data_IF_826711277816
#
_entry.id   IF_826711277816
#
_cell.length_a   1.000
_cell.length_b   1.000
_cell.length_c   1.000
_cell.angle_alpha   90.00
_cell.angle_beta   90.00
_cell.angle_gamma   90.00
#
_symmetry.space_group_name_H-M   'P 1'
#
loop_
_entity.id
_entity.type
_entity.pdbx_description
1 polymer ?
#
# COMPACT_ATOMS: atom_id res chain seq x y z
N UNK A 1 -3.93 1.06 21.66
CA UNK A 1 -4.50 1.75 20.23
C UNK A 1 -3.62 1.15 19.27
N UNK A 2 -2.31 1.00 19.21
CA UNK A 2 -1.72 0.64 18.09
C UNK A 2 -1.82 -1.09 17.44
N UNK A 3 -2.29 -1.95 18.29
CA UNK A 3 -2.81 -3.21 17.79
C UNK A 3 -3.77 -3.34 17.29
N UNK A 4 -4.47 -2.39 17.73
CA UNK A 4 -5.94 -2.59 16.78
C UNK A 4 -5.85 -2.10 15.21
N UNK A 5 -5.19 -0.89 15.02
CA UNK A 5 -4.43 -0.23 13.74
C UNK A 5 -4.29 -1.92 13.32
N UNK A 6 -2.89 -2.31 13.97
CA UNK A 6 -1.95 -3.50 12.78
C UNK A 6 -3.39 -4.35 12.48
N UNK A 7 -4.36 -4.72 13.24
CA UNK A 7 -5.59 -5.65 13.29
C UNK A 7 -6.19 -5.22 11.75
N UNK A 8 -6.51 -4.29 12.00
CA UNK A 8 -7.65 -3.66 10.94
C UNK A 8 -6.76 -3.86 9.75
N UNK A 9 -5.33 -3.30 9.20
CA UNK A 9 -4.60 -3.64 8.49
C UNK A 9 -4.59 -5.19 7.36
N UNK A 10 -3.99 -5.84 8.37
CA UNK A 10 -4.25 -7.22 8.29
C UNK A 10 -5.65 -8.10 7.78
N UNK A 11 -6.83 -7.66 8.69
CA UNK A 11 -8.10 -7.69 8.20
C UNK A 11 -8.24 -7.51 6.91
N UNK A 12 -7.72 -5.71 6.07
CA UNK A 12 -7.96 -5.50 5.07
C UNK A 12 -7.07 -6.14 3.83
N UNK A 13 -5.65 -6.48 4.22
CA UNK A 13 -4.65 -7.48 3.21
C UNK A 13 -5.45 -8.55 2.98
N UNK A 14 -6.00 -9.45 4.05
CA UNK A 14 -6.97 -10.84 4.10
C UNK A 14 -8.20 -10.37 3.16
N UNK A 15 -8.78 -9.46 3.06
CA UNK A 15 -10.10 -9.56 2.77
C UNK A 15 -9.60 -8.93 1.23
N UNK A 16 -8.61 -8.48 1.10
CA UNK A 16 -8.67 -7.98 -0.33
C UNK A 16 -7.77 -9.65 -1.42
N UNK A 17 -7.29 -9.93 -0.48
CA UNK A 17 -6.86 -11.42 -1.39
C UNK A 17 -7.96 -12.44 -1.32
N UNK A 18 -9.04 -12.18 -0.60
CA UNK A 18 -10.03 -13.52 -0.54
C UNK A 18 -11.33 -12.60 -1.68
N UNK A 19 -11.07 -11.35 -1.74
CA UNK A 19 -11.68 -10.73 -3.02
C UNK A 19 -11.27 -11.15 -4.12
N UNK A 20 -10.20 -11.35 -4.34
CA UNK A 20 -9.12 -11.61 -5.67
C UNK A 20 -9.28 -12.81 -6.01
N UNK A 21 -9.24 -13.56 -5.17
CA UNK A 21 -9.81 -15.07 -5.25
C UNK A 21 -10.55 -15.12 -5.45
N UNK A 22 -11.92 -15.06 -5.47
CA UNK A 22 -13.25 -15.05 -5.24
C UNK A 22 -13.79 -14.38 -6.83
N UNK A 23 -13.28 -13.53 -7.32
CA UNK A 23 -13.10 -12.46 -8.50
C UNK A 23 -13.04 -13.30 -9.69
N UNK A 24 -13.23 -14.60 -9.86
CA UNK A 24 -12.74 -15.34 -11.17
C UNK A 24 -12.99 -14.45 -12.51
N UNK A 25 -11.50 -13.94 -12.93
CA UNK A 25 -11.46 -12.94 -13.88
C UNK A 25 -11.57 -14.12 -15.28
N UNK A 26 -12.78 -14.36 -15.71
CA UNK A 26 -13.12 -14.78 -17.02
C UNK A 26 -12.55 -14.02 -18.21
N UNK A 27 -12.40 -12.98 -17.76
CA UNK A 27 -12.27 -12.04 -19.17
C UNK A 27 -10.78 -11.26 -19.15
N UNK A 28 -9.75 -12.00 -18.94
CA UNK A 28 -8.38 -11.37 -18.65
C UNK A 28 -7.89 -10.98 -19.81
N UNK A 29 -8.04 -10.04 -20.38
CA UNK A 29 -7.07 -9.63 -22.18
C UNK A 29 -5.70 -9.85 -22.03
N UNK A 30 -4.93 -9.70 -20.32
CA UNK A 30 -3.25 -9.71 -20.19
C UNK A 30 -3.18 -11.15 -19.61
N UNK A 31 -2.11 -12.00 -19.47
CA UNK A 31 -2.16 -12.95 -18.65
C UNK A 31 -1.60 -12.64 -17.08
N UNK A 32 -1.26 -11.79 -17.04
CA UNK A 32 -1.13 -10.64 -15.58
C UNK A 32 -1.94 -10.49 -14.80
N UNK A 33 -3.25 -10.14 -15.64
CA UNK A 33 -4.51 -10.14 -14.74
C UNK A 33 -4.90 -11.46 -14.35
N UNK A 34 -4.76 -12.73 -14.78
CA UNK A 34 -4.93 -14.00 -14.49
C UNK A 34 -4.66 -14.55 -13.29
N UNK A 35 -3.52 -13.48 -12.47
CA UNK A 35 -3.00 -13.80 -11.75
C UNK A 35 -4.13 -13.32 -10.31
N UNK A 36 -4.39 -14.58 -9.28
CA UNK A 36 -5.30 -14.15 -8.33
C UNK A 36 -4.48 -13.08 -6.97
N UNK A 37 -4.64 -12.33 -6.92
CA UNK A 37 -3.56 -11.66 -5.83
C UNK A 37 -3.03 -10.70 -6.38
N UNK A 38 -2.95 -10.22 -8.20
CA UNK A 38 -2.13 -9.49 -8.17
C UNK A 38 -2.33 -8.21 -7.89
N UNK A 39 -3.70 -7.96 -7.82
CA UNK A 39 -4.04 -6.46 -7.65
C UNK A 39 -3.91 -5.87 -5.90
N UNK A 40 -4.05 -7.23 -5.15
CA UNK A 40 -3.61 -7.12 -3.34
C UNK A 40 -1.91 -6.87 -3.34
N UNK A 41 -1.65 -7.17 -4.17
CA UNK A 41 0.45 -6.87 -3.96
C UNK A 41 0.84 -5.85 -4.65
N UNK A 42 0.30 -5.45 -5.61
CA UNK A 42 0.22 -4.51 -6.35
C UNK A 42 -0.27 -3.00 -5.44
N UNK A 43 -0.92 -3.41 -4.56
CA UNK A 43 -1.83 -1.92 -4.28
C UNK A 43 -1.05 -2.09 -2.79
N UNK A 44 -0.73 -2.67 -1.70
CA UNK A 44 -0.01 -3.09 -0.71
C UNK A 44 1.39 -2.30 -1.72
N UNK A 45 2.39 -2.97 -2.45
CA UNK A 45 3.29 -2.10 -2.80
C UNK A 45 3.27 -0.50 -3.16
N UNK A 46 1.89 -0.40 -3.93
CA UNK A 46 1.45 1.16 -4.12
C UNK A 46 1.71 1.84 -2.40
N UNK A 47 0.90 1.55 -1.69
CA UNK A 47 0.92 2.02 -0.14
C UNK A 47 2.24 2.08 -0.05
N UNK A 48 3.03 1.48 0.66
CA UNK A 48 4.85 1.21 0.80
C UNK A 48 5.89 2.26 0.05
N UNK A 49 5.37 2.11 -1.19
CA UNK A 49 6.06 3.25 -2.25
C UNK A 49 5.48 4.54 -1.41
N UNK A 50 4.61 5.49 -1.51
CA UNK A 50 4.05 6.19 -0.94
C UNK A 50 4.45 7.04 0.22
N UNK A 51 4.28 6.02 1.05
CA UNK A 51 5.06 6.04 2.57
C UNK A 51 6.45 6.46 2.22
N UNK A 52 7.28 5.95 1.77
CA UNK A 52 8.53 5.83 1.36
C UNK A 52 9.23 6.99 0.76
N UNK A 53 8.24 7.29 -0.03
CA UNK A 53 8.41 8.71 -1.10
C UNK A 53 8.15 9.91 0.30
N UNK A 54 6.90 10.09 0.68
CA UNK A 54 6.20 10.57 1.67
C UNK A 54 7.49 10.75 2.67
N UNK A 55 8.20 10.25 2.94
CA UNK A 55 8.92 10.35 4.44
C UNK A 55 10.19 10.87 3.79
N UNK A 56 11.15 10.54 2.13
CA UNK A 56 12.01 10.73 1.79
C UNK A 56 11.97 12.11 1.19
N UNK A 57 10.51 12.93 1.16
CA UNK A 57 10.36 14.51 0.18
C UNK A 57 10.05 14.91 1.68
N UNK A 58 9.68 14.32 2.41
CA UNK A 58 9.88 15.14 4.23
C UNK A 58 11.13 15.58 4.45
N UNK A 59 11.75 14.73 4.66
CA UNK A 59 13.03 14.55 5.09
C UNK A 59 14.25 15.17 4.58
N UNK A 60 13.97 15.64 2.83
CA UNK A 60 14.42 16.32 2.20
C UNK A 60 14.14 17.59 1.92
N UNK A 61 13.13 18.17 2.00
CA UNK A 61 12.43 19.26 1.58
C UNK A 61 11.59 20.08 2.69
N UNK A 62 10.62 19.25 3.71
CA UNK A 62 10.01 19.85 4.81
C UNK A 62 10.20 20.44 5.96
N UNK A 63 11.91 19.07 6.09
CA UNK A 63 12.64 19.76 7.25
C UNK A 63 13.37 21.13 7.12
N UNK A 64 13.06 22.03 7.26
CA UNK A 64 13.67 23.62 7.67
C UNK A 64 14.30 23.19 8.46
N UNK A 65 15.90 23.45 8.34
CA UNK A 65 16.37 23.86 9.54
C UNK A 65 15.87 24.73 10.61
N UNK A 66 16.38 24.69 11.71
CA UNK A 66 15.38 25.08 13.17
C UNK A 66 16.20 26.24 13.23
N UNK A 67 17.00 27.00 12.39
CA UNK A 67 18.33 28.05 12.92
C UNK A 67 16.94 29.70 12.39
N UNK A 68 15.98 29.59 13.00
CA UNK A 68 15.15 30.65 12.61
C UNK A 68 14.73 31.58 14.03
N UNK A 69 15.36 31.32 14.35
CA UNK A 69 15.89 32.33 16.11
C UNK A 69 17.23 32.19 16.92
N UNK A 70 17.82 32.62 15.85
CA UNK A 70 19.50 33.40 16.01
C UNK A 70 19.09 34.47 15.84
#
# INVERSE_FOLDING_TARGET
>A
MIKTLKKLLYIGLILSVLIDFFLNHDHAAFWWIGIPGFNAIYGFIGCILIIIVSKALGHRWLQREEDYYD
#
